data_IF_916089615542
#
_entry.id   IF_916089615542
#
_cell.length_a   1.000
_cell.length_b   1.000
_cell.length_c   1.000
_cell.angle_alpha   90.00
_cell.angle_beta   90.00
_cell.angle_gamma   90.00
#
_symmetry.space_group_name_H-M   'P 1'
#
loop_
_entity.id
_entity.type
_entity.pdbx_description
1 polymer ?
#
# COMPACT_ATOMS: atom_id res chain seq x y z
N UNK A 1 14.16 -9.61 -18.98
CA UNK A 1 13.90 -9.72 -17.14
C UNK A 1 14.81 -8.47 -16.94
N UNK A 2 14.22 -8.24 -15.65
CA UNK A 2 15.42 -7.48 -14.49
C UNK A 2 16.21 -8.64 -13.91
N UNK A 3 17.58 -7.88 -14.19
CA UNK A 3 18.89 -8.41 -13.40
C UNK A 3 18.83 -8.88 -12.01
N UNK A 4 18.44 -8.31 -11.16
CA UNK A 4 17.75 -8.32 -9.61
C UNK A 4 17.17 -7.27 -9.23
N UNK A 5 16.13 -7.69 -8.81
CA UNK A 5 15.00 -6.86 -8.14
C UNK A 5 14.73 -6.85 -6.29
N UNK A 6 15.78 -8.14 -5.37
CA UNK A 6 15.63 -8.36 -4.27
C UNK A 6 16.42 -7.47 -3.25
N UNK A 7 15.26 -7.15 -2.00
CA UNK A 7 14.99 -6.22 -1.12
C UNK A 7 14.60 -6.22 -0.40
N UNK A 8 13.95 -5.43 0.29
CA UNK A 8 12.59 -4.66 0.97
C UNK A 8 11.84 -4.18 0.02
N UNK A 9 10.59 -4.75 -0.08
CA UNK A 9 9.82 -4.23 -1.08
C UNK A 9 8.43 -3.67 -0.88
N UNK A 10 7.43 -4.16 -0.16
CA UNK A 10 6.30 -3.99 0.26
C UNK A 10 6.06 -3.39 1.25
N UNK A 11 5.68 -1.85 1.64
CA UNK A 11 5.38 -1.28 3.15
C UNK A 11 4.25 -0.94 2.99
N UNK A 12 3.44 -1.08 4.20
CA UNK A 12 1.93 -0.38 4.40
C UNK A 12 1.96 -0.32 6.07
N UNK A 13 0.93 0.93 6.16
CA UNK A 13 0.87 1.69 7.15
C UNK A 13 -0.74 0.66 7.70
N UNK A 14 -0.64 0.38 9.10
CA UNK A 14 -2.25 0.28 9.41
C UNK A 14 -2.94 1.12 8.95
N UNK A 15 -4.85 1.14 8.98
CA UNK A 15 -5.48 2.08 8.12
C UNK A 15 -5.63 2.91 9.12
N UNK A 16 -5.48 2.73 10.80
CA UNK A 16 -5.58 3.49 11.71
C UNK A 16 -4.33 3.68 12.13
N UNK A 17 -3.49 3.68 11.63
CA UNK A 17 -1.95 4.67 11.93
C UNK A 17 -2.34 6.16 12.07
N UNK A 18 -1.60 6.49 13.53
CA UNK A 18 -0.15 5.88 14.63
C UNK A 18 -1.47 5.51 15.67
N UNK A 19 -2.75 5.26 15.63
CA UNK A 19 -3.59 4.72 17.01
C UNK A 19 -3.25 3.32 16.74
N UNK A 20 -3.09 2.22 15.89
CA UNK A 20 -3.03 0.85 16.05
C UNK A 20 -1.33 0.89 15.22
N UNK A 21 0.10 1.32 15.95
CA UNK A 21 0.52 1.84 15.35
C UNK A 21 1.85 0.56 14.61
N UNK A 22 1.04 -0.51 13.81
CA UNK A 22 1.80 -1.58 13.01
C UNK A 22 2.16 -0.90 11.18
N UNK A 23 3.08 -1.60 11.25
CA UNK A 23 3.88 -1.03 10.16
C UNK A 23 3.66 -2.87 9.18
N UNK A 24 3.78 -2.92 7.69
CA UNK A 24 3.58 -4.02 7.56
C UNK A 24 4.97 -4.05 6.34
N UNK A 25 5.69 -5.19 6.28
CA UNK A 25 7.20 -5.27 5.38
C UNK A 25 6.90 -6.40 4.85
N UNK A 26 7.23 -6.45 3.63
CA UNK A 26 7.47 -7.50 3.00
C UNK A 26 9.02 -7.52 2.08
N UNK A 27 9.96 -8.41 2.60
CA UNK A 27 11.19 -8.14 2.04
C UNK A 27 12.06 -9.60 1.80
N UNK A 28 12.90 -9.72 0.80
CA UNK A 28 13.81 -10.85 0.97
C UNK A 28 15.26 -10.74 1.81
N UNK A 29 15.71 -12.24 1.75
CA UNK A 29 17.02 -12.28 3.07
C UNK A 29 17.72 -13.50 2.38
N UNK A 30 18.90 -13.98 2.72
CA UNK A 30 19.82 -14.61 2.13
C UNK A 30 18.92 -16.39 2.15
N UNK A 31 19.56 -17.10 1.06
CA UNK A 31 19.29 -18.12 0.20
C UNK A 31 18.27 -18.00 -0.44
N UNK A 32 17.46 -16.63 -0.88
CA UNK A 32 16.09 -16.77 -2.30
C UNK A 32 15.00 -16.78 -0.35
N UNK A 33 15.08 -16.10 0.37
CA UNK A 33 13.75 -16.38 0.76
C UNK A 33 13.18 -14.73 0.85
N UNK A 34 11.85 -15.05 1.60
CA UNK A 34 10.73 -13.73 1.96
C UNK A 34 10.15 -14.00 2.85
N UNK A 35 10.09 -13.05 3.42
CA UNK A 35 9.06 -13.23 4.64
C UNK A 35 7.98 -11.52 4.46
N UNK A 36 6.89 -12.16 4.99
CA UNK A 36 5.96 -10.54 5.94
C UNK A 36 6.27 -10.84 7.31
N UNK A 37 6.70 -9.32 7.54
CA UNK A 37 6.53 -8.84 9.08
C UNK A 37 5.89 -7.47 9.40
N UNK A 38 5.34 -8.09 10.39
CA UNK A 38 4.86 -6.45 11.17
C UNK A 38 5.90 -6.19 12.29
N UNK A 39 6.22 -4.85 12.60
CA UNK A 39 6.40 -4.06 13.15
C UNK A 39 5.19 -3.24 14.17
N UNK A 40 5.87 -2.92 15.05
CA UNK A 40 5.45 -1.77 16.25
C UNK A 40 6.03 -0.68 15.60
N UNK A 41 5.27 1.00 14.92
CA UNK A 41 5.95 1.88 15.26
C UNK A 41 6.63 3.02 16.80
N UNK A 42 7.64 2.73 16.89
CA UNK A 42 7.59 3.14 18.53
C UNK A 42 7.80 4.63 18.41
N UNK A 43 6.49 5.89 18.55
CA UNK A 43 6.91 7.24 18.36
C UNK A 43 7.82 7.97 19.02
N UNK A 44 7.59 7.35 20.76
CA UNK A 44 9.09 7.60 21.48
C UNK A 44 10.55 7.42 20.95
N UNK A 45 10.88 6.36 19.92
CA UNK A 45 12.29 6.15 20.04
C UNK A 45 12.49 6.72 18.58
N UNK A 46 10.88 6.86 17.48
CA UNK A 46 11.12 7.57 16.21
C UNK A 46 11.99 5.99 15.30
N UNK A 47 11.41 4.63 15.59
CA UNK A 47 12.14 3.88 15.21
C UNK A 47 11.13 2.67 15.11
N UNK A 48 11.35 1.28 14.55
CA UNK A 48 10.40 0.35 14.49
C UNK A 48 11.12 -0.57 15.75
N UNK A 49 10.08 -1.23 16.25
CA UNK A 49 10.39 -2.42 17.26
C UNK A 49 9.47 -3.80 17.29
N UNK A 50 9.60 -4.40 18.06
CA UNK A 50 8.25 -4.87 18.44
C UNK A 50 8.17 -6.32 16.88
N UNK A 51 9.42 -6.94 16.05
CA UNK A 51 9.16 -7.74 14.33
C UNK A 51 8.02 -8.88 15.31
N UNK A 52 7.24 -9.31 14.35
CA UNK A 52 6.65 -10.20 14.56
C UNK A 52 6.05 -10.42 12.75
N UNK A 53 6.78 -12.02 12.58
CA UNK A 53 6.39 -12.66 11.70
C UNK A 53 5.34 -13.00 11.61
N UNK A 54 4.29 -12.35 10.57
CA UNK A 54 3.51 -13.03 10.16
C UNK A 54 3.45 -14.53 9.07
N UNK A 55 4.61 -14.13 8.37
CA UNK A 55 4.67 -15.66 7.22
C UNK A 55 6.13 -15.68 7.06
N UNK A 56 6.63 -16.85 6.90
CA UNK A 56 7.79 -17.19 7.50
C UNK A 56 8.31 -18.17 5.66
N UNK A 57 9.42 -18.08 5.20
CA UNK A 57 9.91 -18.71 4.19
C UNK A 57 9.64 -19.04 2.76
N UNK A 58 8.45 -17.62 2.42
CA UNK A 58 8.27 -17.49 1.45
C UNK A 58 9.10 -18.00 0.25
N UNK A 59 9.77 -18.58 -0.98
CA UNK A 59 10.31 -18.47 -1.96
C UNK A 59 10.26 -17.37 -2.29
N UNK A 60 11.58 -17.30 -2.78
CA UNK A 60 11.86 -16.12 -3.72
C UNK A 60 12.81 -16.42 -4.65
N UNK A 61 13.20 -15.32 -5.27
CA UNK A 61 14.43 -15.33 -6.44
C UNK A 61 15.44 -13.90 -6.20
N UNK A 62 16.36 -13.86 -7.77
CA UNK A 62 16.62 -12.54 -7.75
C UNK A 62 15.58 -11.80 -8.45
N UNK A 63 14.73 -12.31 -9.07
CA UNK A 63 13.18 -11.44 -9.87
C UNK A 63 12.26 -12.49 -9.49
N UNK A 64 10.79 -11.85 -9.59
CA UNK A 64 9.38 -12.20 -9.26
C UNK A 64 9.52 -12.51 -7.96
N UNK A 65 9.50 -11.52 -7.44
CA UNK A 65 9.19 -11.79 -5.56
C UNK A 65 7.84 -10.92 -5.39
N UNK A 66 7.43 -10.23 -6.16
CA UNK A 66 6.34 -8.97 -6.29
C UNK A 66 6.82 -7.93 -5.75
N UNK A 67 6.26 -7.39 -4.51
CA UNK A 67 4.72 -7.66 -4.08
C UNK A 67 4.30 -6.50 -3.37
N UNK A 68 3.33 -6.16 -3.53
CA UNK A 68 2.32 -5.30 -2.86
C UNK A 68 1.47 -5.45 -1.74
N UNK A 69 1.12 -5.12 -0.42
CA UNK A 69 0.37 -4.78 0.49
C UNK A 69 -0.74 -3.99 0.10
N UNK A 70 -2.24 -4.14 0.68
CA UNK A 70 -3.14 -3.74 0.40
C UNK A 70 -4.42 -3.78 1.44
N UNK A 71 -4.84 -3.11 2.22
CA UNK A 71 -5.89 -3.25 3.63
C UNK A 71 -7.12 -3.11 3.00
N UNK A 72 -7.88 -4.12 3.45
CA UNK A 72 -9.32 -4.07 2.79
C UNK A 72 -10.30 -3.47 4.25
N UNK A 73 -9.70 -3.34 5.13
CA UNK A 73 -10.52 -2.41 6.23
C UNK A 73 -9.36 -2.53 7.39
N UNK A 74 -9.79 -2.54 8.75
CA UNK A 74 -8.67 -2.09 9.59
C UNK A 74 -8.48 -3.65 10.68
N UNK A 75 -8.82 -4.64 9.73
CA UNK A 75 -8.24 -6.13 10.36
C UNK A 75 -8.07 -7.27 9.19
N UNK A 76 -8.14 -6.79 7.77
CA UNK A 76 -8.02 -8.00 7.04
C UNK A 76 -7.47 -6.99 5.70
N UNK A 77 -6.06 -7.59 5.48
CA UNK A 77 -5.63 -6.92 4.30
C UNK A 77 -4.88 -8.17 3.34
N UNK A 78 -4.41 -7.92 2.20
CA UNK A 78 -3.71 -8.22 0.81
C UNK A 78 -2.77 -8.25 0.73
N UNK A 79 -1.63 -9.10 -0.13
CA UNK A 79 -0.74 -9.16 -0.07
C UNK A 79 -0.38 -10.24 -1.70
N UNK A 80 0.06 -9.20 -2.32
CA UNK A 80 0.83 -9.75 -3.59
C UNK A 80 1.96 -10.06 -3.70
N UNK A 81 2.19 -11.54 -4.08
CA UNK A 81 3.39 -12.24 -4.18
C UNK A 81 3.93 -12.88 -5.64
N UNK A 82 5.18 -12.56 -6.49
CA UNK A 82 5.48 -13.17 -7.19
C UNK A 82 5.46 -14.95 -7.42
N UNK A 83 5.94 -15.69 -8.11
CA UNK A 83 6.21 -17.04 -8.38
C UNK A 83 7.42 -17.81 -7.89
N UNK A 84 8.67 -16.57 -8.20
CA UNK A 84 9.83 -16.77 -7.47
C UNK A 84 10.57 -17.37 -7.92
N UNK A 85 9.73 -17.98 -9.12
CA UNK A 85 10.33 -19.19 -10.59
C UNK A 85 10.25 -20.45 -9.90
N UNK A 86 8.84 -20.96 -9.46
CA UNK A 86 8.35 -21.86 -8.95
C UNK A 86 6.91 -21.94 -9.42
N UNK A 87 6.93 -22.14 -11.35
CA UNK A 87 5.81 -22.23 -11.91
C UNK A 87 5.16 -23.03 -11.36
N UNK A 88 5.31 -24.43 -11.46
CA UNK A 88 4.42 -25.66 -10.89
C UNK A 88 3.61 -25.13 -9.66
N UNK A 89 4.08 -24.65 -8.68
CA UNK A 89 3.23 -23.90 -7.39
C UNK A 89 2.17 -23.27 -7.64
N UNK A 90 2.18 -22.31 -9.06
CA UNK A 90 1.46 -20.76 -9.01
C UNK A 90 -0.01 -21.72 -8.83
N UNK A 91 -0.19 -22.82 -9.19
CA UNK A 91 -1.58 -23.58 -9.42
C UNK A 91 -2.14 -24.51 -8.25
N UNK A 92 -1.20 -24.48 -7.08
CA UNK A 92 -1.43 -25.01 -6.38
C UNK A 92 -2.38 -23.96 -5.32
N UNK A 93 -3.53 -24.20 -4.67
CA UNK A 93 -3.58 -23.04 -3.68
C UNK A 93 -3.46 -23.00 -2.30
N UNK A 94 -2.66 -24.22 -2.02
CA UNK A 94 -1.78 -24.26 -0.34
C UNK A 94 -0.47 -23.50 -0.68
N UNK A 95 0.19 -23.44 -1.86
CA UNK A 95 1.59 -22.84 -1.66
C UNK A 95 1.41 -21.32 -1.59
N UNK A 96 2.19 -20.37 -1.56
CA UNK A 96 2.11 -19.21 -1.11
C UNK A 96 2.65 -18.21 -2.78
N UNK A 97 3.13 -18.73 -3.25
CA UNK A 97 4.02 -18.03 -4.51
C UNK A 97 3.03 -18.51 -5.89
N UNK A 98 2.77 -17.32 -6.62
CA UNK A 98 1.95 -16.43 -7.34
C UNK A 98 0.69 -16.35 -7.03
N UNK A 99 0.71 -15.80 -6.19
CA UNK A 99 -0.75 -15.42 -5.41
C UNK A 99 -0.87 -14.01 -5.31
N UNK A 100 -1.96 -13.47 -4.96
CA UNK A 100 -2.82 -12.73 -4.25
C UNK A 100 -3.35 -13.53 -3.28
N UNK A 101 -2.83 -13.29 -1.63
CA UNK A 101 -2.69 -13.81 -0.36
C UNK A 101 -3.87 -12.92 0.19
N UNK A 102 -5.12 -12.94 1.09
CA UNK A 102 -5.98 -12.73 1.90
C UNK A 102 -5.73 -13.06 3.58
N UNK A 103 -5.45 -11.62 4.36
CA UNK A 103 -5.23 -12.29 5.69
C UNK A 103 -5.56 -10.97 6.76
N UNK A 104 -5.97 -11.88 7.84
CA UNK A 104 -5.96 -10.62 9.04
C UNK A 104 -4.64 -10.11 9.51
N UNK A 105 -4.74 -9.13 10.78
CA UNK A 105 -3.73 -8.02 10.94
C UNK A 105 -2.59 -8.62 11.88
N UNK A 106 -2.59 -10.28 12.35
CA UNK A 106 -1.74 -10.90 13.17
C UNK A 106 -1.29 -12.05 12.17
N UNK A 107 -2.07 -12.31 10.93
CA UNK A 107 -1.41 -13.46 10.37
C UNK A 107 -2.39 -14.45 10.79
N UNK A 108 -3.67 -14.39 10.95
CA UNK A 108 -4.49 -15.55 10.74
C UNK A 108 -5.23 -15.50 9.54
N UNK A 109 -5.35 -17.02 8.84
CA UNK A 109 -6.64 -17.12 7.56
C UNK A 109 -8.01 -16.91 7.73
N UNK A 110 -8.79 -15.71 7.14
CA UNK A 110 -9.88 -15.78 7.37
C UNK A 110 -10.22 -17.02 6.73
N UNK A 111 -11.76 -17.65 7.78
CA UNK A 111 -12.45 -18.56 7.50
C UNK A 111 -13.48 -18.38 6.47
N UNK A 112 -13.68 -17.16 5.82
CA UNK A 112 -14.53 -16.88 4.67
C UNK A 112 -13.57 -16.73 3.52
N UNK A 113 -11.86 -17.51 3.31
CA UNK A 113 -11.17 -17.48 2.34
C UNK A 113 -11.66 -18.72 0.99
N UNK A 114 -11.79 -18.53 0.06
CA UNK A 114 -12.01 -18.95 -1.25
C UNK A 114 -11.98 -20.78 -1.29
N UNK A 115 -9.92 -20.92 -0.56
CA UNK A 115 -9.47 -21.98 -0.13
C UNK A 115 -9.39 -22.54 0.85
N UNK A 116 -9.92 -23.89 1.84
CA UNK A 116 -10.10 -23.77 3.22
C UNK A 116 -8.82 -23.91 3.64
N UNK A 117 -8.27 -23.21 4.72
CA UNK A 117 -7.32 -23.10 5.25
C UNK A 117 -5.91 -22.43 4.91
N UNK A 118 -6.01 -21.47 3.77
CA UNK A 118 -5.01 -21.10 2.85
C UNK A 118 -5.60 -19.54 2.55
N UNK A 119 -4.06 -19.12 2.92
CA UNK A 119 -4.00 -17.23 2.46
C UNK A 119 -4.35 -17.26 1.13
N UNK A 120 -4.47 -17.82 0.14
CA UNK A 120 -4.91 -17.84 -1.23
C UNK A 120 -6.12 -17.23 -1.37
N UNK A 121 -6.50 -16.09 -2.01
CA UNK A 121 -7.45 -15.13 -2.60
C UNK A 121 -7.80 -15.44 -4.04
N UNK A 122 -6.47 -15.49 -4.94
CA UNK A 122 -6.34 -15.62 -5.89
C UNK A 122 -4.88 -16.70 -6.79
N UNK A 123 -5.20 -17.10 -7.49
CA UNK A 123 -3.68 -17.56 -8.36
C UNK A 123 -3.95 -17.64 -9.43
N UNK A 124 -2.48 -18.27 -9.96
CA UNK A 124 -2.00 -18.20 -11.58
C UNK A 124 -1.46 -16.57 -11.64
N UNK A 125 -0.69 -16.22 -10.75
CA UNK A 125 0.20 -15.14 -10.96
C UNK A 125 1.75 -15.18 -11.60
N UNK A 126 2.02 -14.64 -12.01
CA UNK A 126 3.39 -14.24 -12.63
C UNK A 126 4.18 -13.53 -11.40
N UNK A 127 4.14 -12.07 -11.92
CA UNK A 127 4.83 -11.37 -10.58
C UNK A 127 4.23 -9.86 -10.22
N UNK A 128 3.12 -9.70 -9.73
CA UNK A 128 2.40 -8.70 -9.34
C UNK A 128 2.76 -7.81 -8.71
N UNK A 129 3.11 -6.52 -9.09
CA UNK A 129 3.17 -5.25 -8.57
C UNK A 129 2.55 -4.27 -7.69
N UNK A 130 2.04 -4.27 -8.20
CA UNK A 130 0.77 -3.29 -8.69
C UNK A 130 -0.72 -4.09 -7.74
N UNK A 131 -1.42 -3.23 -6.56
CA UNK A 131 -2.64 -4.31 -5.43
C UNK A 131 -3.43 -2.58 -5.13
N UNK A 132 -4.44 -2.63 -5.83
CA UNK A 132 -5.10 -1.46 -5.19
C UNK A 132 -6.68 -1.50 -5.54
N UNK A 133 -7.39 -1.23 -4.14
CA UNK A 133 -8.86 -1.31 -3.97
C UNK A 133 -9.63 0.23 -4.96
N UNK A 134 -10.37 0.09 -5.77
CA UNK A 134 -11.05 0.66 -6.45
C UNK A 134 -12.22 0.80 -5.88
N UNK A 135 -13.39 1.46 -6.67
CA UNK A 135 -14.60 1.77 -6.14
C UNK A 135 -15.10 0.47 -5.80
N UNK A 136 -16.40 0.63 -4.55
CA UNK A 136 -17.15 -0.36 -4.62
C UNK A 136 -16.42 -2.10 -4.25
N UNK A 137 -15.07 -1.67 -3.69
CA UNK A 137 -14.54 -2.87 -2.83
C UNK A 137 -13.29 -3.55 -4.04
N UNK A 138 -13.30 -3.42 -5.48
CA UNK A 138 -12.76 -3.87 -6.79
C UNK A 138 -11.70 -3.86 -6.35
N UNK A 139 -10.82 -4.90 -6.54
CA UNK A 139 -8.90 -5.19 -5.98
C UNK A 139 -8.96 -5.23 -7.79
N UNK A 140 -7.78 -4.53 -8.13
CA UNK A 140 -7.33 -4.31 -8.77
C UNK A 140 -5.22 -4.57 -8.75
N UNK A 141 -4.95 -5.37 -9.53
CA UNK A 141 -3.67 -5.97 -9.85
C UNK A 141 -2.92 -5.69 -11.00
N UNK A 142 -1.69 -5.14 -11.10
CA UNK A 142 -0.84 -5.18 -12.39
C UNK A 142 0.27 -5.84 -12.21
N UNK A 143 0.50 -6.78 -13.05
CA UNK A 143 1.69 -8.10 -13.03
C UNK A 143 2.66 -7.78 -14.15
N UNK A 144 3.57 -8.88 -14.09
CA UNK A 144 5.21 -8.23 -15.22
C UNK A 144 5.06 -9.66 -15.61
N UNK A 145 4.56 -9.96 -17.25
CA UNK A 145 4.48 -11.43 -18.06
C UNK A 145 6.15 -11.79 -18.88
N UNK A 146 5.96 -12.69 -19.30
CA UNK A 146 7.40 -13.42 -19.47
C UNK A 146 7.84 -12.98 -21.10
N UNK A 147 8.54 -12.10 -21.12
CA UNK A 147 8.88 -10.90 -22.15
C UNK A 147 7.55 -10.36 -23.23
N UNK A 148 6.25 -11.33 -22.58
CA UNK A 148 5.22 -10.59 -23.66
C UNK A 148 3.87 -10.43 -22.56
N UNK A 149 2.71 -9.49 -23.08
CA UNK A 149 1.80 -9.44 -22.17
C UNK A 149 1.89 -8.99 -20.31
N UNK A 150 2.01 -8.14 -20.31
CA UNK A 150 2.23 -7.75 -19.00
C UNK A 150 0.61 -6.89 -18.59
N UNK A 151 0.34 -7.64 -17.72
CA UNK A 151 -1.23 -7.42 -17.46
C UNK A 151 -1.78 -6.65 -16.34
N UNK A 152 -2.89 -6.11 -16.65
CA UNK A 152 -4.16 -5.23 -15.42
C UNK A 152 -5.90 -6.65 -15.66
N UNK A 153 -5.37 -6.72 -14.33
CA UNK A 153 -6.17 -8.04 -14.05
C UNK A 153 -7.40 -7.48 -12.68
N UNK A 154 -8.62 -7.41 -13.04
CA UNK A 154 -9.47 -7.26 -12.25
C UNK A 154 -9.56 -8.59 -11.11
N UNK A 155 -9.39 -8.33 -9.78
CA UNK A 155 -8.79 -9.30 -8.74
C UNK A 155 -10.41 -9.85 -8.20
N UNK A 156 -10.58 -11.43 -8.54
CA UNK A 156 -11.67 -11.99 -8.24
C UNK A 156 -11.35 -12.84 -6.83
N UNK A 157 -12.18 -13.42 -6.31
CA UNK A 157 -12.47 -14.34 -5.13
C UNK A 157 -12.46 -15.86 -6.34
N UNK A 158 -10.95 -16.28 -5.80
CA UNK A 158 -10.98 -18.19 -5.90
C UNK A 158 -10.94 -18.15 -7.45
N UNK A 159 -10.31 -17.00 -8.39
CA UNK A 159 -10.33 -17.12 -9.57
C UNK A 159 -8.85 -17.79 -10.01
N UNK A 160 -8.47 -18.04 -10.90
CA UNK A 160 -7.23 -18.48 -11.74
C UNK A 160 -7.20 -17.41 -13.15
N UNK A 161 -5.82 -16.53 -13.01
CA UNK A 161 -5.29 -15.82 -13.78
C UNK A 161 -4.32 -16.62 -14.72
N UNK A 162 -4.40 -17.72 -14.95
CA UNK A 162 -3.50 -18.72 -15.83
C UNK A 162 -1.92 -18.87 -15.59
N UNK A 163 -1.26 -18.01 -15.62
CA UNK A 163 0.30 -18.25 -15.16
C UNK A 163 0.44 -19.90 -14.93
N UNK A 164 1.45 -20.66 -15.14
CA UNK A 164 2.33 -20.61 -16.75
C UNK A 164 1.61 -20.95 -17.98
N UNK A 165 0.54 -21.20 -17.82
CA UNK A 165 -0.20 -22.34 -18.74
C UNK A 165 -0.56 -21.45 -19.87
N UNK A 166 -1.52 -20.26 -19.16
CA UNK A 166 -1.88 -18.89 -20.70
C UNK A 166 -1.39 -17.62 -19.82
N UNK A 167 -0.76 -16.76 -21.01
CA UNK A 167 0.15 -15.45 -20.54
C UNK A 167 -1.03 -14.24 -21.23
N UNK A 168 -1.42 -13.22 -20.49
CA UNK A 168 -2.28 -12.19 -21.17
C UNK A 168 -3.85 -12.90 -20.96
N UNK A 169 -4.29 -12.71 -23.08
CA UNK A 169 -5.78 -12.97 -23.26
C UNK A 169 -5.69 -14.65 -23.66
N UNK A 170 -6.84 -15.56 -23.57
CA UNK A 170 -7.10 -17.30 -24.13
C UNK A 170 -7.16 -16.99 -25.64
N UNK A 171 -6.36 -16.28 -26.41
CA UNK A 171 -6.24 -16.38 -27.77
C UNK A 171 -5.75 -17.11 -28.40
N UNK A 172 -4.51 -18.34 -28.05
CA UNK A 172 -3.57 -19.10 -28.37
C UNK A 172 -4.38 -20.72 -28.58
N UNK A 173 -4.14 -21.22 -29.81
CA UNK A 173 -5.10 -22.59 -29.88
C UNK A 173 -4.86 -23.60 -28.74
N UNK A 174 -3.37 -23.17 -28.15
CA UNK A 174 -2.62 -24.21 -27.37
C UNK A 174 -3.56 -24.18 -25.81
N UNK A 175 -4.07 -22.89 -25.67
CA UNK A 175 -4.28 -22.45 -24.15
C UNK A 175 -6.07 -22.72 -24.25
N UNK A 176 -6.99 -22.50 -25.15
CA UNK A 176 -7.98 -22.76 -25.25
C UNK A 176 -8.37 -24.09 -24.04
N UNK A 177 -7.77 -24.70 -24.55
CA UNK A 177 -8.22 -26.10 -23.55
C UNK A 177 -8.06 -25.85 -22.13
N UNK A 178 -6.99 -25.55 -22.13
CA UNK A 178 -6.67 -25.03 -19.96
C UNK A 178 -7.61 -23.77 -19.73
N UNK A 179 -8.02 -22.83 -20.98
CA UNK A 179 -8.68 -21.46 -20.38
C UNK A 179 -10.02 -22.12 -20.12
N UNK A 180 -10.68 -22.91 -20.73
CA UNK A 180 -12.36 -23.22 -20.78
C UNK A 180 -12.07 -24.60 -19.29
N UNK A 181 -11.46 -25.23 -19.69
CA UNK A 181 -11.27 -26.17 -18.36
C UNK A 181 -11.37 -26.16 -16.50
N UNK A 182 -10.04 -24.96 -16.43
CA UNK A 182 -9.79 -23.90 -15.51
C UNK A 182 -10.24 -22.78 -15.33
N UNK A 183 -11.36 -22.35 -16.12
CA UNK A 183 -11.90 -21.18 -16.18
C UNK A 183 -11.12 -20.02 -16.34
N UNK A 184 -10.27 -19.74 -17.10
CA UNK A 184 -9.09 -19.12 -16.57
C UNK A 184 -10.29 -17.48 -16.91
N UNK A 185 -9.64 -16.51 -16.03
CA UNK A 185 -9.64 -15.25 -16.00
C UNK A 185 -8.86 -13.74 -16.60
N UNK A 186 -9.06 -13.59 -17.83
CA UNK A 186 -8.08 -13.09 -18.77
C UNK A 186 -8.28 -11.46 -17.89
N UNK A 187 -7.34 -10.85 -18.78
CA UNK A 187 -6.89 -9.53 -18.05
C UNK A 187 -7.94 -8.66 -19.03
N UNK A 188 -7.98 -7.27 -17.75
CA UNK A 188 -8.67 -5.76 -18.57
C UNK A 188 -7.64 -5.40 -19.88
N UNK A 189 -6.70 -5.64 -19.21
CA UNK A 189 -5.24 -5.11 -20.57
C UNK A 189 -4.47 -5.95 -20.39
N UNK A 190 -3.75 -6.38 -21.72
CA UNK A 190 -2.23 -6.32 -21.89
C UNK A 190 -1.61 -6.14 -22.66
N UNK A 191 -0.33 -5.59 -22.20
CA UNK A 191 1.17 -5.08 -22.85
C UNK A 191 1.82 -5.97 -23.79
N UNK A 192 2.23 -5.48 -24.85
CA UNK A 192 3.36 -6.60 -25.61
C UNK A 192 3.72 -5.56 -26.88
N UNK A 193 5.11 -5.70 -26.72
CA UNK A 193 5.79 -6.11 -25.51
C UNK A 193 5.69 -5.44 -24.28
N UNK A 194 6.01 -6.08 -22.88
CA UNK A 194 5.98 -5.55 -21.88
C UNK A 194 6.47 -4.22 -21.39
N UNK A 195 5.53 -3.50 -20.92
CA UNK A 195 6.01 -1.90 -20.51
C UNK A 195 6.63 -2.13 -18.84
N UNK A 196 6.31 -3.55 -18.29
CA UNK A 196 6.60 -3.19 -17.04
C UNK A 196 5.94 -2.63 -16.22
N UNK A 197 4.66 -2.86 -15.99
CA UNK A 197 3.79 -1.99 -15.15
C UNK A 197 4.15 -2.76 -13.28
N UNK A 198 4.18 -1.48 -12.68
CA UNK A 198 4.52 -1.49 -10.54
C UNK A 198 3.31 -0.75 -9.75
N UNK A 199 3.29 0.26 -9.03
CA UNK A 199 2.51 0.87 -8.46
C UNK A 199 1.26 1.46 -9.63
N UNK A 200 0.09 1.46 -8.47
CA UNK A 200 -1.40 1.33 -9.24
C UNK A 200 -1.98 1.93 -7.96
N UNK A 201 -2.34 2.79 -8.46
CA UNK A 201 -3.48 3.84 -7.48
C UNK A 201 -5.06 3.83 -8.15
N UNK A 202 -6.28 4.26 -7.34
CA UNK A 202 -7.52 3.96 -7.94
C UNK A 202 -7.46 5.95 -7.72
N UNK A 203 -8.37 6.78 -8.52
CA UNK A 203 -7.90 8.27 -8.39
C UNK A 203 -9.87 8.45 -8.96
N UNK A 204 -10.36 9.23 -8.12
CA UNK A 204 -12.22 9.40 -7.84
C UNK A 204 -11.94 10.97 -6.87
N UNK A 205 -10.95 11.24 -7.55
CA UNK A 205 -10.79 13.47 -6.70
C UNK A 205 -11.17 13.92 -7.54
N UNK A 206 -11.82 15.01 -7.14
CA UNK A 206 -11.97 16.33 -8.26
C UNK A 206 -11.02 17.00 -8.72
N UNK A 207 -10.00 16.81 -8.16
CA UNK A 207 -8.74 17.61 -8.30
C UNK A 207 -8.34 17.72 -9.18
N UNK A 208 -8.04 16.43 -9.96
CA UNK A 208 -8.06 15.88 -11.43
C UNK A 208 -9.09 15.83 -12.02
N UNK A 209 -10.08 16.26 -12.62
CA UNK A 209 -11.20 15.98 -13.06
C UNK A 209 -11.00 15.05 -14.27
N UNK A 210 -10.10 15.36 -15.22
CA UNK A 210 -9.74 14.44 -16.24
C UNK A 210 -9.51 12.93 -16.16
N UNK A 211 -8.79 12.56 -14.67
CA UNK A 211 -8.41 11.20 -13.71
C UNK A 211 -9.74 10.72 -12.82
N UNK A 212 -10.93 11.28 -13.17
CA UNK A 212 -11.54 10.64 -12.16
C UNK A 212 -12.30 9.24 -12.73
N UNK A 213 -12.11 8.44 -11.77
CA UNK A 213 -12.70 6.94 -11.77
C UNK A 213 -11.75 6.55 -12.82
N UNK A 214 -10.40 6.66 -12.52
CA UNK A 214 -9.59 5.66 -13.33
C UNK A 214 -8.44 5.20 -12.22
N UNK A 215 -7.09 4.23 -13.10
CA UNK A 215 -6.48 3.80 -12.23
C UNK A 215 -5.33 4.17 -12.61
N UNK A 216 -4.71 4.50 -11.98
CA UNK A 216 -3.25 5.64 -12.37
C UNK A 216 -1.86 4.36 -12.12
N UNK A 217 -1.62 4.01 -13.39
CA UNK A 217 -0.11 3.17 -13.19
C UNK A 217 1.06 3.36 -13.57
N UNK A 218 2.35 3.17 -12.73
CA UNK A 218 3.53 3.59 -13.05
C UNK A 218 4.32 2.26 -14.14
N UNK A 219 5.18 2.62 -14.77
CA UNK A 219 5.89 2.13 -16.06
C UNK A 219 7.43 2.12 -15.59
N UNK A 220 8.03 0.76 -15.32
CA UNK A 220 9.32 0.55 -15.08
C UNK A 220 9.93 0.97 -16.48
N UNK A 221 9.70 0.19 -17.94
CA UNK A 221 9.99 -0.49 -18.99
C UNK A 221 9.77 0.94 -19.78
N UNK A 222 8.34 0.95 -20.09
CA UNK A 222 8.01 2.29 -20.52
C UNK A 222 8.69 3.67 -20.07
N UNK A 223 8.08 3.65 -18.63
CA UNK A 223 8.88 5.20 -18.15
C UNK A 223 7.93 5.93 -18.20
N UNK A 224 6.93 5.83 -17.71
CA UNK A 224 5.05 6.71 -17.83
C UNK A 224 4.59 6.73 -16.78
N UNK A 225 3.87 7.61 -16.27
CA UNK A 225 2.29 7.26 -15.82
C UNK A 225 1.32 6.97 -16.96
N UNK A 226 0.76 6.27 -16.81
CA UNK A 226 -0.95 5.72 -17.57
C UNK A 226 -1.77 6.13 -16.45
N UNK A 227 -2.94 6.82 -16.99
CA UNK A 227 -4.13 7.02 -16.33
C UNK A 227 -5.05 6.02 -17.25
N UNK A 228 -5.65 5.29 -16.63
CA UNK A 228 -6.63 3.94 -17.15
C UNK A 228 -7.98 4.18 -16.89
N UNK A 229 -8.78 4.96 -17.53
CA UNK A 229 -10.45 5.11 -17.26
C UNK A 229 -10.99 3.56 -17.24
N UNK A 230 -11.64 3.50 -16.31
CA UNK A 230 -12.42 2.76 -15.99
C UNK A 230 -14.11 2.55 -16.56
N UNK A 231 -14.57 1.95 -16.97
CA UNK A 231 -16.16 1.87 -16.89
C UNK A 231 -16.73 1.75 -16.21
N UNK A 232 -18.21 2.81 -16.00
CA UNK A 232 -18.68 2.48 -14.64
C UNK A 232 -18.98 1.61 -13.30
N UNK A 233 -19.11 0.42 -14.52
CA UNK A 233 -19.02 -0.86 -13.40
C UNK A 233 -17.48 -1.09 -12.94
N UNK A 234 -16.43 -0.63 -13.39
CA UNK A 234 -15.48 -1.18 -13.10
C UNK A 234 -14.93 -2.50 -13.52
N UNK A 235 -15.54 -2.88 -14.83
CA UNK A 235 -14.74 -4.18 -15.54
C UNK A 235 -14.40 -4.03 -16.98
N UNK A 236 -13.81 -2.55 -17.29
CA UNK A 236 -13.09 -2.65 -18.37
C UNK A 236 -12.53 -1.33 -18.38
N UNK A 237 -11.40 -1.11 -19.64
CA UNK A 237 -10.66 -0.01 -19.25
C UNK A 237 -11.59 0.64 -20.91
N UNK A 238 -12.19 2.24 -20.47
CA UNK A 238 -12.10 2.50 -21.68
C UNK A 238 -11.45 3.57 -22.79
N UNK A 239 -10.61 3.93 -21.60
CA UNK A 239 -9.01 4.45 -22.31
C UNK A 239 -8.09 4.67 -21.63
N UNK A 240 -7.31 4.46 -22.37
CA UNK A 240 -5.23 4.58 -21.72
C UNK A 240 -4.95 6.22 -21.90
N UNK A 241 -4.50 6.74 -21.24
CA UNK A 241 -3.80 8.19 -21.54
C UNK A 241 -2.25 8.25 -21.06
N UNK A 242 -0.75 8.25 -21.37
CA UNK A 242 0.01 8.54 -21.26
C UNK A 242 0.41 9.74 -20.73
N UNK A 243 0.96 10.11 -19.35
CA UNK A 243 1.86 11.16 -18.97
C UNK A 243 3.22 10.60 -18.56
N UNK A 244 4.27 11.78 -18.38
CA UNK A 244 5.51 11.92 -17.89
C UNK A 244 6.04 11.39 -18.95
N UNK A 245 5.32 10.92 -20.20
CA UNK A 245 6.31 10.32 -21.28
C UNK A 245 7.14 11.28 -22.12
N UNK A 246 8.43 10.56 -22.73
CA UNK A 246 9.43 11.60 -23.30
C UNK A 246 10.40 10.52 -24.32
N UNK A 247 10.57 11.12 -25.42
CA UNK A 247 11.48 10.44 -26.31
C UNK A 247 12.54 11.41 -26.76
N UNK A 248 13.51 10.45 -26.74
CA UNK A 248 15.28 11.16 -27.12
C UNK A 248 15.07 11.36 -28.51
N UNK A 249 16.23 11.69 -28.73
CA UNK A 249 16.32 12.58 -30.63
C UNK A 249 16.60 11.43 -31.28
N UNK A 250 16.39 10.10 -30.80
CA UNK A 250 16.70 8.58 -31.92
C UNK A 250 14.97 8.30 -31.45
N UNK A 251 14.02 8.51 -30.97
CA UNK A 251 12.90 8.47 -30.79
C UNK A 251 12.49 7.08 -29.59
N UNK A 252 13.35 7.21 -28.70
CA UNK A 252 13.53 5.49 -27.37
C UNK A 252 13.20 6.88 -26.41
N UNK A 253 12.12 5.60 -26.13
CA UNK A 253 11.54 6.17 -24.42
C UNK A 253 12.16 6.37 -23.55
N UNK A 254 12.41 7.52 -23.47
CA UNK A 254 12.99 7.76 -21.68
C UNK A 254 12.69 8.24 -20.93
N UNK A 255 11.49 8.92 -20.64
CA UNK A 255 10.62 9.34 -19.79
C UNK A 255 10.99 9.99 -19.06
N UNK A 256 9.84 11.69 -18.54
CA UNK A 256 10.60 12.73 -18.16
C UNK A 256 11.85 12.41 -16.97
N UNK A 257 10.65 11.81 -16.31
CA UNK A 257 11.96 11.01 -14.64
C UNK A 257 12.22 9.90 -15.28
N UNK A 258 11.99 9.13 -16.25
CA UNK A 258 12.69 7.44 -16.27
C UNK A 258 11.80 6.98 -15.60
N UNK A 259 12.37 5.73 -14.72
CA UNK A 259 11.69 4.35 -14.39
C UNK A 259 10.86 4.92 -13.66
N UNK A 260 9.15 4.72 -13.51
CA UNK A 260 9.02 5.10 -12.17
C UNK A 260 8.46 3.44 -11.66
N UNK A 261 8.00 3.91 -10.49
CA UNK A 261 8.03 2.18 -9.20
C UNK A 261 6.49 2.45 -8.45
N UNK A 262 6.26 3.46 -8.37
CA UNK A 262 5.02 3.67 -7.14
C UNK A 262 4.18 4.80 -7.47
N UNK A 263 2.95 4.36 -7.12
CA UNK A 263 2.27 5.97 -7.47
C UNK A 263 1.43 5.77 -5.74
N UNK A 264 1.14 6.98 -5.50
CA UNK A 264 -0.03 7.02 -4.26
C UNK A 264 -1.42 8.59 -4.04
N UNK A 265 -2.13 7.95 -4.24
CA UNK A 265 -3.27 9.01 -4.09
C UNK A 265 -3.44 9.47 -2.86
N UNK A 266 -2.96 10.62 -2.42
CA UNK A 266 -2.86 10.94 -0.84
C UNK A 266 -4.74 12.00 -0.76
N UNK A 267 -5.28 11.69 0.46
CA UNK A 267 -6.90 12.20 0.21
C UNK A 267 -7.25 13.23 0.20
N UNK A 268 -5.94 14.57 0.11
CA UNK A 268 -6.43 16.02 -0.38
C UNK A 268 -6.56 15.41 -1.93
N UNK A 269 -6.03 14.49 -2.82
CA UNK A 269 -5.98 14.39 -3.99
C UNK A 269 -4.86 15.03 -4.70
N UNK A 270 -3.63 14.73 -3.76
CA UNK A 270 -2.28 14.78 -4.84
C UNK A 270 -1.91 13.79 -4.93
N UNK A 271 -1.06 13.65 -5.75
CA UNK A 271 -0.22 11.95 -6.37
C UNK A 271 0.94 12.14 -5.98
N UNK A 272 1.82 11.31 -5.05
CA UNK A 272 3.18 11.08 -5.27
C UNK A 272 3.60 9.66 -6.08
N UNK A 273 4.55 9.86 -6.92
CA UNK A 273 5.31 8.97 -7.48
C UNK A 273 6.70 8.88 -7.03
N UNK A 274 7.17 7.56 -6.96
CA UNK A 274 8.65 7.16 -7.01
C UNK A 274 9.28 6.92 -8.15
N UNK A 275 10.40 7.32 -8.09
CA UNK A 275 11.88 6.88 -9.68
C UNK A 275 12.20 5.31 -8.97
N UNK A 276 12.82 4.96 -9.98
CA UNK A 276 13.67 3.39 -9.92
C UNK A 276 14.97 3.33 -10.68
N UNK A 277 15.90 4.51 -11.19
CA UNK A 277 16.57 4.51 -12.25
C UNK A 277 17.52 3.80 -11.46
N UNK A 278 18.17 4.20 -10.25
CA UNK A 278 19.25 3.68 -9.67
C UNK A 278 18.87 2.22 -9.49
N UNK A 279 18.12 1.54 -9.72
CA UNK A 279 18.14 -0.41 -9.78
C UNK A 279 19.31 -0.57 -11.33
N UNK A 280 19.64 -1.81 -11.43
CA UNK A 280 20.28 -2.54 -12.12
C UNK A 280 20.13 -1.77 -13.80
N UNK A 281 18.52 -1.72 -14.18
CA UNK A 281 17.96 -1.76 -15.27
C UNK A 281 17.86 0.09 -15.57
N UNK A 282 18.32 1.04 -14.56
CA UNK A 282 17.87 2.23 -15.16
C UNK A 282 19.39 3.04 -15.40
N UNK A 283 20.18 2.57 -15.75
CA UNK A 283 21.29 2.66 -15.47
C UNK A 283 21.39 3.85 -17.13
N UNK A 284 20.77 3.69 -18.23
CA UNK A 284 20.14 4.53 -19.26
C UNK A 284 19.92 5.81 -19.15
N UNK A 285 19.10 6.31 -17.83
CA UNK A 285 18.31 7.33 -17.74
C UNK A 285 18.44 8.00 -16.61
N UNK A 286 19.24 7.13 -15.48
CA UNK A 286 19.71 8.02 -13.80
C UNK A 286 20.38 9.46 -14.20
N UNK A 287 20.12 10.16 -13.57
CA UNK A 287 20.60 11.40 -13.10
C UNK A 287 21.52 11.22 -11.63
N UNK A 288 21.87 12.42 -11.44
CA UNK A 288 22.55 12.61 -10.09
C UNK A 288 21.93 12.50 -9.20
N UNK A 289 20.67 13.08 -9.24
CA UNK A 289 19.64 13.38 -8.14
C UNK A 289 18.60 12.53 -7.81
N UNK A 290 18.39 11.35 -8.43
CA UNK A 290 17.99 10.14 -8.64
C UNK A 290 17.83 9.68 -7.35
N UNK A 291 17.50 8.88 -6.78
CA UNK A 291 16.20 8.46 -7.08
C UNK A 291 14.81 9.16 -6.16
N UNK A 292 13.86 9.80 -6.54
CA UNK A 292 12.80 11.32 -5.89
C UNK A 292 11.51 10.29 -5.32
N UNK A 293 11.31 10.93 -5.19
CA UNK A 293 9.33 11.19 -4.67
C UNK A 293 8.95 12.53 -5.42
N UNK A 294 8.02 12.69 -6.37
CA UNK A 294 7.41 13.65 -7.33
C UNK A 294 6.09 13.86 -6.80
N UNK A 295 5.59 15.16 -5.96
CA UNK A 295 4.78 15.38 -6.52
C UNK A 295 3.82 15.85 -7.37
N UNK A 296 2.61 15.48 -7.92
CA UNK A 296 1.88 15.57 -9.29
C UNK A 296 0.29 16.45 -8.16
N UNK A 297 0.02 18.01 -8.61
CA UNK A 297 -1.01 18.02 -8.63
C UNK A 297 -1.28 19.47 -9.69
N UNK A 298 -2.78 19.41 -9.57
CA UNK A 298 -3.60 20.53 -10.42
C UNK A 298 -3.02 22.24 -9.68
N UNK A 299 -2.90 22.91 -10.56
CA UNK A 299 -2.27 24.21 -9.80
C UNK A 299 -3.70 24.94 -9.71
N UNK A 300 -4.20 24.94 -10.36
CA UNK A 300 -5.44 25.03 -9.99
C UNK A 300 -6.63 24.95 -9.21
N UNK A 301 -6.27 23.92 -8.53
CA UNK A 301 -7.39 22.95 -7.26
C UNK A 301 -6.88 23.89 -6.10
N UNK A 302 -7.83 24.12 -5.21
CA UNK A 302 -7.63 24.30 -4.12
C UNK A 302 -7.38 23.19 -3.31
N UNK A 303 -5.97 22.79 -2.78
CA UNK A 303 -6.35 21.51 -1.84
C UNK A 303 -6.46 21.71 -0.35
N UNK A 304 -7.30 21.28 0.46
CA UNK A 304 -7.10 21.56 2.20
C UNK A 304 -5.32 20.93 2.27
N UNK A 305 -5.33 21.84 3.47
CA UNK A 305 -3.83 21.38 3.71
C UNK A 305 -3.38 20.00 3.79
N UNK A 306 -4.17 18.85 3.75
CA UNK A 306 -3.89 17.60 4.02
C UNK A 306 -3.54 16.81 5.34
N UNK A 307 -2.41 18.00 5.68
CA UNK A 307 -2.43 17.59 7.31
C UNK A 307 -3.38 17.94 7.76
N UNK A 308 -3.81 16.72 8.15
CA UNK A 308 -4.04 16.24 9.33
C UNK A 308 -2.42 16.75 10.32
N UNK A 309 -2.69 18.42 10.63
CA UNK A 309 -1.40 18.36 11.21
C UNK A 309 -0.54 17.24 12.40
N UNK A 310 0.00 16.72 12.23
CA UNK A 310 1.07 16.25 13.10
C UNK A 310 1.97 16.69 13.25
N UNK A 311 1.59 18.30 13.34
CA UNK A 311 2.93 19.31 13.90
C UNK A 311 3.11 18.69 14.97
N UNK A 312 4.64 18.80 15.08
CA UNK A 312 5.56 18.28 16.32
C UNK A 312 4.94 18.65 17.05
N UNK A 313 4.61 17.88 18.47
CA UNK A 313 3.76 17.47 19.42
C UNK A 313 4.53 18.98 20.15
N UNK A 314 3.13 19.93 20.30
CA UNK A 314 3.17 21.22 20.87
C UNK A 314 3.03 21.03 22.64
N UNK A 315 1.81 20.15 22.65
CA UNK A 315 1.67 20.17 23.64
C UNK A 315 2.59 19.01 24.87
N UNK A 316 2.81 19.55 25.63
CA UNK A 316 3.88 19.00 26.65
C UNK A 316 2.96 18.20 27.70
N UNK A 317 3.45 16.77 27.85
CA UNK A 317 2.70 15.94 28.28
C UNK A 317 3.83 15.12 29.69
N UNK A 318 3.28 15.35 30.83
CA UNK A 318 4.18 15.13 32.03
C UNK A 318 3.46 14.61 33.68
N UNK A 319 3.73 14.31 34.49
CA UNK A 319 5.18 12.99 34.01
C UNK A 319 4.61 11.93 32.87
N UNK A 320 5.49 11.74 32.34
CA UNK A 320 4.91 10.28 31.44
C UNK A 320 6.13 9.34 31.33
N UNK A 321 6.37 8.40 32.17
CA UNK A 321 4.90 7.30 33.00
C UNK A 321 4.84 8.20 34.05
N UNK A 322 3.48 7.36 33.95
CA UNK A 322 3.23 8.02 35.34
C UNK A 322 1.75 7.16 36.49
N UNK A 323 1.87 7.52 37.75
CA UNK A 323 0.57 6.33 38.35
C UNK A 323 -1.05 7.13 37.91
N UNK A 324 -0.94 8.34 38.37
CA UNK A 324 -2.63 8.73 38.62
C UNK A 324 -2.90 9.87 37.86
N UNK A 325 -2.10 10.59 37.12
CA UNK A 325 -2.55 11.90 36.17
C UNK A 325 -1.11 12.09 34.79
N UNK A 326 -2.18 12.39 34.01
CA UNK A 326 -0.87 13.61 33.28
C UNK A 326 -0.87 14.95 33.27
N UNK A 327 -0.15 15.90 33.10
CA UNK A 327 -0.60 17.09 33.55
C UNK A 327 -0.46 17.45 31.53
N UNK A 328 -0.80 18.09 31.01
CA UNK A 328 -0.67 18.46 29.59
C UNK A 328 -0.59 20.07 29.74
N UNK A 329 -0.12 20.69 29.34
CA UNK A 329 0.05 22.20 28.72
C UNK A 329 0.16 21.89 27.11
N UNK A 330 -0.67 22.79 26.74
CA UNK A 330 -1.20 22.75 25.30
C UNK A 330 -0.61 23.93 25.06
N UNK A 331 0.00 23.80 23.69
CA UNK A 331 0.33 25.38 23.41
C UNK A 331 -0.14 26.23 22.63
N UNK A 332 -1.22 26.30 22.05
CA UNK A 332 -2.84 26.93 21.44
C UNK A 332 -3.97 27.12 22.35
N UNK A 333 -4.67 27.89 22.03
CA UNK A 333 -5.58 28.59 22.96
C UNK A 333 -7.12 28.07 21.75
N UNK A 334 -7.43 26.77 22.38
CA UNK A 334 -8.66 26.15 21.35
C UNK A 334 -9.15 25.35 22.21
N UNK A 335 -10.35 24.53 22.12
CA UNK A 335 -11.46 23.88 22.61
C UNK A 335 -10.65 22.41 22.12
N UNK A 336 -9.90 21.71 22.89
CA UNK A 336 -9.53 20.46 23.21
C UNK A 336 -10.70 19.20 23.50
N UNK A 337 -10.43 18.05 22.78
CA UNK A 337 -10.96 16.83 22.80
C UNK A 337 -9.76 15.30 23.22
N UNK A 338 -9.70 15.29 24.17
CA UNK A 338 -8.67 14.44 24.50
C UNK A 338 -9.15 13.11 25.08
N UNK A 339 -9.01 12.17 24.09
CA UNK A 339 -9.38 11.01 23.96
C UNK A 339 -8.28 9.86 23.84
N UNK A 340 -8.14 8.98 24.72
CA UNK A 340 -7.41 8.11 25.35
C UNK A 340 -7.61 6.37 24.84
N UNK A 341 -7.08 6.05 24.10
CA UNK A 341 -6.81 4.87 23.20
C UNK A 341 -6.38 3.89 23.98
N UNK A 342 -6.58 2.16 24.31
CA UNK A 342 -5.56 1.70 24.44
C UNK A 342 -4.72 0.85 22.62
N UNK A 343 -4.08 -0.27 23.50
CA UNK A 343 -3.14 -0.51 22.35
C UNK A 343 -3.80 -1.65 21.53
N UNK A 344 -5.12 -1.88 21.38
CA UNK A 344 -5.79 -1.84 19.93
C UNK A 344 -6.57 -1.19 19.61
N UNK A 345 -6.24 -0.08 19.50
CA UNK A 345 -7.24 0.91 19.00
C UNK A 345 -8.90 1.49 19.90
N UNK A 346 -9.22 0.96 20.78
CA UNK A 346 -10.01 1.54 21.50
C UNK A 346 -10.39 2.37 22.34
N UNK A 347 -11.39 2.94 22.17
CA UNK A 347 -11.70 4.55 22.96
C UNK A 347 -11.60 3.67 24.39
N UNK A 348 -10.92 4.44 25.52
CA UNK A 348 -10.87 3.68 26.92
C UNK A 348 -11.08 5.07 27.56
N UNK A 349 -11.41 5.98 27.38
CA UNK A 349 -11.62 7.63 27.88
C UNK A 349 -11.37 8.97 27.19
N UNK A 350 -12.67 9.88 27.14
CA UNK A 350 -12.57 10.91 26.33
C UNK A 350 -12.60 12.01 27.71
N UNK A 351 -12.08 13.17 27.65
CA UNK A 351 -12.29 14.22 28.40
C UNK A 351 -12.24 15.52 27.28
N UNK A 352 -13.04 17.07 27.75
CA UNK A 352 -12.84 17.77 26.91
C UNK A 352 -12.22 19.22 27.69
N UNK A 353 -11.13 20.22 26.82
CA UNK A 353 -10.82 21.03 27.67
C UNK A 353 -10.51 22.63 27.15
N UNK A 354 -11.50 23.56 27.20
CA UNK A 354 -11.23 24.72 26.59
C UNK A 354 -9.69 25.52 27.11
N UNK A 355 -8.52 25.62 27.01
CA UNK A 355 -7.53 26.06 27.03
C UNK A 355 -7.13 27.48 26.96
N UNK A 356 -8.73 28.50 26.01
CA UNK A 356 -8.87 29.91 26.07
C UNK A 356 -9.35 30.31 27.50
N UNK A 357 -10.33 29.34 27.97
CA UNK A 357 -11.18 29.61 29.40
C UNK A 357 -10.52 29.16 30.16
N UNK A 358 -9.55 27.67 30.50
CA UNK A 358 -9.64 27.32 31.82
C UNK A 358 -8.39 27.61 31.90
N UNK A 359 -7.58 27.82 31.04
CA UNK A 359 -6.03 28.12 31.07
C UNK A 359 -5.10 26.81 30.57
N UNK A 360 -3.77 26.96 30.24
CA UNK A 360 -3.39 26.42 29.01
C UNK A 360 -3.00 24.75 29.90
N UNK A 361 -3.63 24.74 30.74
CA UNK A 361 -2.76 23.05 31.94
C UNK A 361 -3.95 22.63 32.12
N UNK A 362 -4.08 21.30 31.57
CA UNK A 362 -5.16 20.04 32.10
C UNK A 362 -4.11 19.31 32.89
N UNK A 363 -4.92 18.84 33.60
CA UNK A 363 -4.74 17.55 34.32
C UNK A 363 -5.60 16.08 33.69
N UNK A 364 -4.96 15.18 33.23
CA UNK A 364 -5.81 14.42 32.19
C UNK A 364 -5.92 13.13 33.74
N UNK A 365 -6.92 12.60 34.53
CA UNK A 365 -6.90 11.80 35.53
C UNK A 365 -6.77 10.22 34.59
N UNK A 366 -6.29 9.54 35.25
CA UNK A 366 -6.31 7.40 35.24
C UNK A 366 -7.58 7.20 35.31
N UNK A 367 -8.24 7.43 36.75
CA UNK A 367 -9.26 6.84 36.79
C UNK A 367 -9.23 5.39 37.35
N UNK A 368 -10.49 4.80 36.64
CA UNK A 368 -10.49 3.51 36.44
C UNK A 368 -9.75 2.22 35.65
N UNK A 369 -8.67 3.50 34.80
CA UNK A 369 -7.89 2.59 33.61
C UNK A 369 -6.41 1.57 34.73
N UNK A 370 -6.57 0.44 34.06
CA UNK A 370 -5.85 -0.10 34.55
C UNK A 370 -4.45 0.14 33.87
N UNK A 371 -3.27 -0.01 34.33
CA UNK A 371 -1.44 0.13 34.19
C UNK A 371 -1.70 -0.44 33.18
N UNK A 372 -1.15 0.36 31.76
CA UNK A 372 -0.66 -0.30 30.45
C UNK A 372 -0.28 1.10 30.00
N UNK A 373 0.23 0.80 28.72
CA UNK A 373 0.30 1.75 27.63
C UNK A 373 -1.13 2.23 26.39
N UNK A 374 -1.05 3.54 26.42
CA UNK A 374 -2.27 4.00 25.72
C UNK A 374 -1.48 5.55 24.58
N UNK A 375 -2.36 5.72 23.83
CA UNK A 375 -2.01 6.43 22.78
C UNK A 375 -3.42 7.58 22.92
N UNK A 376 -2.65 8.58 23.33
CA UNK A 376 -3.31 9.70 23.94
C UNK A 376 -3.86 10.77 23.02
N UNK A 377 -4.49 11.21 21.63
CA UNK A 377 -5.08 11.79 20.80
C UNK A 377 -5.61 13.36 21.56
N UNK A 378 -4.94 14.30 21.38
CA UNK A 378 -5.44 14.94 21.51
C UNK A 378 -6.18 16.34 20.51
N UNK A 379 -7.01 16.49 19.60
CA UNK A 379 -7.82 17.52 18.81
C UNK A 379 -8.62 18.35 19.11
N UNK A 380 -8.70 18.88 17.98
CA UNK A 380 -9.71 20.51 17.93
C UNK A 380 -10.50 20.48 17.19
N UNK A 381 -11.63 20.88 17.36
CA UNK A 381 -12.25 21.71 16.30
C UNK A 381 -11.93 22.07 14.32
N UNK A 382 -10.77 23.28 15.51
CA UNK A 382 -10.55 23.84 13.97
C UNK A 382 -9.03 23.31 13.47
N UNK A 383 -9.03 21.49 13.78
CA UNK A 383 -8.36 21.06 12.93
C UNK A 383 -6.90 20.20 13.20
N UNK A 384 -6.99 21.14 14.34
CA UNK A 384 -5.72 20.75 15.38
C UNK A 384 -5.47 18.71 15.59
N UNK A 385 -4.67 18.28 15.51
CA UNK A 385 -4.45 16.88 15.90
C UNK A 385 -3.26 16.61 16.30
N UNK A 386 -2.75 16.23 17.41
CA UNK A 386 -1.38 15.38 18.18
C UNK A 386 -1.87 13.99 18.86
N UNK A 387 -0.63 13.06 18.40
CA UNK A 387 -0.80 11.65 19.15
C UNK A 387 0.39 11.68 19.50
N UNK A 388 -0.19 11.40 20.97
CA UNK A 388 1.07 11.29 22.52
C UNK A 388 0.76 9.81 23.05
N UNK A 389 1.99 8.78 23.22
CA UNK A 389 1.99 7.70 23.77
C UNK A 389 1.90 8.01 25.40
N UNK A 390 0.73 7.32 26.21
CA UNK A 390 1.44 7.47 27.60
C UNK A 390 1.41 6.20 28.10
N UNK A 391 2.26 6.20 29.58
CA UNK A 391 2.30 4.90 30.46
C UNK A 391 1.30 5.37 31.32
N UNK A 392 0.42 4.45 31.80
CA UNK A 392 -0.02 4.15 33.22
C UNK A 392 0.86 3.22 33.99
N UNK A 393 1.03 3.60 35.13
CA UNK A 393 1.65 2.13 36.15
C UNK A 393 1.29 1.78 36.94
#
# INVERSE_FOLDING_TARGET
ESFDNSGLHAMALHPRFPLVPYVYVNYTYSLYGARLVRYTYSIQAETLVDSVHLIHNIRANFTHNGSRIVFENDSIFYFAIGDGFTSMEVQDPTKLNGKILRMGINGEVPEDNPFPGSYTWSLGHRNPQGLVFGRDGKLYSSEHGEATDDELNLIEKGRNYGWPDVEGFCDLISEQSYCDEYFIREPLVAWTPTEAPCGLAYFDHESIPEWRHSLLQTFLKDKELKALRLSEDGKSILQETDYLSRKDDVGKNIGYYGRLRDVLVAPNGKIYISTSNREPNGGAVVKEDDDKIIELFNPNYSYSSGEDTVLGLESLIHPNPTQDYLNIRFAQELNYTLDLYDRSGKLVKSDRHNSGLNGSFYQFQRGQIEAGMFILVISSREGFKEVHKVIFY
#
